data_IF_539106682031
#
_entry.id   IF_539106682031
#
_cell.length_a   1.000
_cell.length_b   1.000
_cell.length_c   1.000
_cell.angle_alpha   90.00
_cell.angle_beta   90.00
_cell.angle_gamma   90.00
#
_symmetry.space_group_name_H-M   'P 1'
#
loop_
_entity.id
_entity.type
_entity.pdbx_description
1 polymer ?
#
# COMPACT_ATOMS: atom_id res chain seq x y z
N UNK A 1 37.44 27.89 17.90
CA UNK A 1 36.50 26.72 18.44
C UNK A 1 36.02 26.04 16.93
N UNK A 2 36.61 24.98 16.50
CA UNK A 2 36.33 24.19 15.56
C UNK A 2 34.82 24.08 15.41
N UNK A 3 33.63 23.76 14.61
CA UNK A 3 32.79 23.28 14.79
C UNK A 3 32.64 22.45 13.54
N UNK A 4 33.31 21.54 13.66
CA UNK A 4 32.60 19.93 12.64
C UNK A 4 31.56 19.62 12.30
N UNK A 5 31.10 20.02 10.83
CA UNK A 5 29.52 19.51 10.72
C UNK A 5 29.64 17.77 10.58
N UNK A 6 28.43 17.33 11.23
CA UNK A 6 28.13 16.04 10.93
C UNK A 6 27.28 15.71 9.87
N UNK A 7 27.70 15.40 8.92
CA UNK A 7 26.88 14.31 8.25
C UNK A 7 25.98 12.92 8.33
N UNK A 8 24.95 12.84 7.94
CA UNK A 8 24.22 11.00 8.48
C UNK A 8 23.25 11.10 6.83
N UNK A 9 22.09 10.29 6.89
CA UNK A 9 21.24 9.95 6.08
C UNK A 9 20.29 10.00 6.52
N UNK A 10 19.07 10.39 6.80
CA UNK A 10 17.42 10.05 7.26
C UNK A 10 16.90 9.58 5.85
N UNK A 11 16.17 8.57 6.44
CA UNK A 11 14.66 7.86 6.08
C UNK A 11 13.94 8.19 6.12
N UNK A 12 12.82 9.19 5.37
CA UNK A 12 11.46 9.18 5.87
C UNK A 12 10.68 8.75 4.97
N UNK A 13 9.60 8.28 5.64
CA UNK A 13 8.14 8.06 4.99
C UNK A 13 7.75 8.48 3.11
N UNK A 14 7.29 8.04 2.53
CA UNK A 14 6.90 8.69 1.42
C UNK A 14 5.45 9.43 1.53
N UNK A 15 4.63 8.83 2.26
CA UNK A 15 3.37 9.54 2.40
C UNK A 15 2.61 8.22 1.92
N UNK A 16 1.52 8.36 1.48
CA UNK A 16 0.37 7.44 1.16
C UNK A 16 1.08 6.37 -0.11
N UNK A 17 1.31 4.98 -0.04
CA UNK A 17 1.22 4.42 -0.93
C UNK A 17 0.08 3.36 -1.57
N UNK A 18 0.30 3.54 -2.96
CA UNK A 18 -0.46 2.51 -3.40
C UNK A 18 -0.26 0.91 -3.61
N UNK A 19 -0.77 0.28 -3.47
CA UNK A 19 -0.21 -1.25 -3.38
C UNK A 19 -1.64 -1.86 -4.59
N UNK A 20 -0.83 -2.28 -5.31
CA UNK A 20 -1.69 -3.28 -6.92
C UNK A 20 -1.43 -4.63 -7.17
N UNK A 21 -2.24 -5.34 -6.36
CA UNK A 21 -1.75 -6.66 -6.68
C UNK A 21 -2.46 -7.49 -8.03
N UNK A 22 -1.81 -8.78 -8.26
CA UNK A 22 -2.84 -9.49 -9.45
C UNK A 22 -3.33 -10.90 -9.09
N UNK A 23 -4.27 -11.28 -9.72
CA UNK A 23 -4.62 -12.46 -9.36
C UNK A 23 -4.09 -14.02 -9.32
N UNK A 24 -2.85 -14.18 -9.58
CA UNK A 24 -2.58 -15.59 -10.00
C UNK A 24 -1.98 -15.75 -8.01
N UNK A 25 -1.42 -14.48 -7.17
CA UNK A 25 -0.91 -14.98 -5.79
C UNK A 25 -1.60 -13.67 -5.19
N UNK A 26 -3.12 -13.58 -5.01
CA UNK A 26 -3.96 -12.39 -4.62
C UNK A 26 -3.45 -12.27 -2.91
N UNK A 27 -2.83 -12.79 -2.27
CA UNK A 27 -2.71 -13.01 -0.50
C UNK A 27 -1.14 -12.16 -0.90
N UNK A 28 -0.57 -13.31 -1.24
CA UNK A 28 1.24 -13.19 -1.02
C UNK A 28 1.76 -11.69 -2.05
N UNK A 29 1.33 -11.09 -3.30
CA UNK A 29 1.35 -10.09 -3.80
C UNK A 29 0.96 -8.69 -3.31
N UNK A 30 -0.15 -9.10 -2.34
CA UNK A 30 -0.82 -7.90 -1.64
C UNK A 30 -0.12 -7.53 -0.60
N UNK A 31 -0.22 -9.00 0.21
CA UNK A 31 0.48 -9.14 1.75
C UNK A 31 2.22 -8.37 1.90
N UNK A 32 2.64 -8.97 1.47
CA UNK A 32 4.11 -8.87 1.24
C UNK A 32 4.97 -7.57 1.00
N UNK A 33 4.12 -6.73 -0.04
CA UNK A 33 4.22 -5.27 -0.12
C UNK A 33 4.10 -4.29 1.12
N UNK A 34 2.86 -4.35 1.43
CA UNK A 34 1.99 -4.21 2.79
C UNK A 34 2.64 -4.14 3.61
N UNK A 35 3.59 -5.17 4.19
CA UNK A 35 4.62 -5.29 5.03
C UNK A 35 5.63 -4.12 5.24
N UNK A 36 6.22 -4.11 4.00
CA UNK A 36 7.25 -3.16 3.36
C UNK A 36 7.07 -1.68 4.15
N UNK A 37 5.94 -1.13 2.99
CA UNK A 37 5.64 -0.18 3.21
C UNK A 37 5.13 0.46 4.38
N UNK A 38 4.57 -0.44 5.49
CA UNK A 38 4.01 -0.08 6.94
C UNK A 38 5.24 -0.02 7.61
N UNK A 39 6.08 -0.95 7.31
CA UNK A 39 7.22 -1.11 8.54
C UNK A 39 8.41 0.57 7.98
N UNK A 40 7.95 1.13 6.58
CA UNK A 40 8.65 2.27 6.23
C UNK A 40 7.65 3.58 6.35
N UNK A 41 6.71 3.11 7.43
CA UNK A 41 6.15 4.47 7.89
C UNK A 41 4.86 5.27 6.77
N UNK A 42 4.59 4.22 5.82
CA UNK A 42 3.81 4.64 5.12
C UNK A 42 1.89 4.14 5.43
N UNK A 43 1.02 5.28 4.57
CA UNK A 43 -0.57 4.50 4.48
C UNK A 43 -0.16 4.33 3.70
N UNK A 44 -1.16 3.14 3.59
CA UNK A 44 -1.24 2.04 2.21
C UNK A 44 -3.01 2.37 1.77
N UNK A 45 -2.81 2.16 0.36
CA UNK A 45 -4.01 1.76 -0.11
C UNK A 45 -3.70 0.46 -0.74
N UNK A 46 -4.79 -0.13 -0.71
CA UNK A 46 -4.85 -1.48 -1.13
C UNK A 46 -5.64 -1.70 -2.40
N UNK A 47 -5.35 -2.22 -3.58
CA UNK A 47 -6.21 -2.51 -4.92
C UNK A 47 -5.79 -4.13 -5.54
N UNK A 48 -6.54 -4.97 -4.47
CA UNK A 48 -6.79 -6.43 -4.60
C UNK A 48 -7.15 -6.70 -5.92
N UNK A 49 -6.91 -7.60 -7.01
CA UNK A 49 -7.47 -8.11 -7.90
C UNK A 49 -9.04 -8.39 -8.05
N UNK A 50 -10.10 -7.60 -8.84
CA UNK A 50 -11.10 -8.16 -8.65
C UNK A 50 -11.26 -9.97 -9.87
N UNK A 51 -10.26 -10.53 -10.39
CA UNK A 51 -10.20 -11.46 -11.08
C UNK A 51 -10.15 -12.63 -10.10
N UNK A 52 -10.13 -12.08 -8.56
CA UNK A 52 -10.34 -12.76 -7.36
C UNK A 52 -10.79 -12.72 -6.13
N UNK A 53 -11.65 -13.09 -6.33
CA UNK A 53 -13.20 -11.55 -6.04
C UNK A 53 -13.26 -12.24 -4.75
N UNK A 54 -12.97 -13.39 -4.13
CA UNK A 54 -13.15 -14.19 -2.46
C UNK A 54 -12.22 -13.95 -2.25
N UNK A 55 -10.76 -13.70 -2.43
CA UNK A 55 -9.97 -12.90 -1.83
C UNK A 55 -10.13 -11.73 -1.65
N UNK A 56 -10.32 -10.52 -2.84
CA UNK A 56 -10.72 -9.29 -2.45
C UNK A 56 -11.81 -9.24 -1.43
N UNK A 57 -12.81 -9.60 -1.12
CA UNK A 57 -13.63 -9.59 -0.16
C UNK A 57 -13.70 -10.27 0.87
N UNK A 58 -12.71 -11.15 1.45
CA UNK A 58 -11.76 -11.47 2.56
C UNK A 58 -10.88 -10.49 3.11
N UNK A 59 -10.37 -9.52 2.29
CA UNK A 59 -9.09 -8.50 2.57
C UNK A 59 -10.33 -7.63 3.11
N UNK A 60 -11.14 -7.21 2.18
CA UNK A 60 -11.96 -6.10 2.28
C UNK A 60 -12.18 -6.28 3.87
N UNK A 61 -13.14 -7.32 4.63
CA UNK A 61 -13.72 -7.86 5.53
C UNK A 61 -12.71 -7.75 6.98
N UNK A 62 -11.77 -7.95 6.56
CA UNK A 62 -10.12 -8.54 7.94
C UNK A 62 -9.96 -7.76 8.14
N UNK A 63 -9.22 -7.07 6.95
CA UNK A 63 -8.08 -5.90 7.35
C UNK A 63 -8.26 -4.26 8.16
N UNK A 64 -9.47 -4.04 8.59
CA UNK A 64 -10.18 -3.22 9.07
C UNK A 64 -10.32 -3.91 10.55
N UNK A 65 -10.03 -4.70 10.52
CA UNK A 65 -10.16 -5.43 11.78
C UNK A 65 -9.00 -5.70 12.77
N UNK A 66 -7.85 -5.28 11.98
CA UNK A 66 -6.67 -5.82 12.70
C UNK A 66 -5.46 -4.59 12.40
N UNK A 67 -6.11 -3.41 11.69
CA UNK A 67 -5.37 -1.88 10.66
C UNK A 67 -6.65 -1.13 10.67
N UNK A 68 -6.04 -0.05 11.30
CA UNK A 68 -6.66 1.22 11.63
C UNK A 68 -7.19 2.04 10.45
N UNK A 69 -8.04 2.21 10.15
CA UNK A 69 -8.77 2.52 8.37
C UNK A 69 -8.23 3.69 7.77
N UNK A 70 -7.59 4.59 8.49
CA UNK A 70 -6.65 5.78 8.61
C UNK A 70 -5.19 5.36 8.10
N UNK A 71 -4.64 4.19 8.43
CA UNK A 71 -3.11 3.88 8.12
C UNK A 71 -3.80 2.99 7.06
N UNK A 72 -4.35 1.80 6.32
CA UNK A 72 -4.28 0.70 5.98
C UNK A 72 -5.87 0.66 5.17
N UNK A 73 -6.37 0.90 3.69
CA UNK A 73 -7.58 0.71 3.60
C UNK A 73 -7.49 -0.23 2.24
N UNK A 74 -8.74 -0.97 1.63
CA UNK A 74 -8.63 -2.03 0.83
C UNK A 74 -10.21 -0.75 -0.08
N UNK A 75 -9.48 -0.86 -1.39
CA UNK A 75 -10.70 -0.26 -2.22
C UNK A 75 -10.65 -1.46 -3.59
N UNK A 76 -12.00 -1.88 -3.68
CA UNK A 76 -12.68 -2.47 -4.15
C UNK A 76 -13.03 -2.16 -5.72
N UNK A 77 -12.48 -2.88 -6.84
CA UNK A 77 -13.20 -1.57 -8.37
C UNK A 77 -12.28 -2.41 -8.87
N UNK A 78 -13.16 -2.50 -10.56
CA UNK A 78 -12.49 -2.56 -11.73
C UNK A 78 -11.60 -1.43 -12.81
N UNK A 79 -11.17 -1.57 -13.43
CA UNK A 79 -9.95 -0.50 -14.06
C UNK A 79 -10.67 1.04 -14.25
N UNK A 80 -11.70 1.69 -14.07
CA UNK A 80 -12.25 2.40 -14.07
C UNK A 80 -11.94 3.08 -12.62
N UNK A 81 -11.67 2.55 -11.84
CA UNK A 81 -11.10 3.28 -10.14
C UNK A 81 -9.88 3.44 -10.32
N UNK A 82 -8.82 2.68 -11.01
CA UNK A 82 -7.86 2.53 -11.07
C UNK A 82 -7.23 3.86 -11.78
N UNK A 83 -7.24 4.58 -12.55
CA UNK A 83 -7.35 5.60 -13.20
C UNK A 83 -7.51 6.89 -12.08
N UNK A 84 -8.16 6.68 -11.30
CA UNK A 84 -8.31 7.96 -10.30
C UNK A 84 -7.26 7.39 -9.36
N UNK A 85 -7.21 6.26 -9.36
CA UNK A 85 -5.92 6.18 -7.64
C UNK A 85 -4.70 6.68 -8.63
N UNK A 86 -4.35 6.57 -9.53
CA UNK A 86 -2.88 6.27 -10.61
C UNK A 86 -2.50 7.94 -10.53
N UNK A 87 -3.51 9.04 -10.30
CA UNK A 87 -3.59 9.98 -10.96
C UNK A 87 -3.27 10.68 -9.30
N UNK A 88 -3.66 10.45 -8.43
CA UNK A 88 -4.03 10.99 -6.86
C UNK A 88 -2.40 10.14 -5.76
N UNK A 89 -2.20 9.50 -6.18
CA UNK A 89 -0.92 8.85 -5.37
C UNK A 89 0.31 8.36 -5.77
N UNK A 90 1.25 8.90 -5.32
CA UNK A 90 2.93 8.24 -5.73
C UNK A 90 3.30 8.43 -4.22
N UNK A 91 4.15 6.76 -4.03
CA UNK A 91 4.44 6.04 -5.02
C UNK A 91 3.51 4.99 -5.48
N UNK A 92 3.55 4.42 -6.28
CA UNK A 92 2.31 3.34 -6.53
C UNK A 92 3.53 2.07 -6.53
N UNK A 93 2.86 0.63 -6.17
CA UNK A 93 3.43 -0.67 -6.28
C UNK A 93 2.65 -1.23 -7.22
N UNK A 94 2.60 -1.84 -8.52
CA UNK A 94 2.84 -2.87 -8.68
C UNK A 94 2.82 -3.93 -9.09
N UNK A 95 2.56 -4.87 -8.92
CA UNK A 95 3.21 -6.23 -8.85
C UNK A 95 2.71 -7.52 -10.02
#
# INVERSE_FOLDING_TARGET
MQIYDAAYIQKDPLGVVLIIAPWNFPLQLLLKPLCGALAAGNCVLLKPSEMAPHCEKLLAELLPKYIDAGICRVITGGPALMTLAFLKFTPVVIL
#
